data_IF_571663749061
#
_entry.id   IF_571663749061
#
_cell.length_a   1.000
_cell.length_b   1.000
_cell.length_c   1.000
_cell.angle_alpha   90.00
_cell.angle_beta   90.00
_cell.angle_gamma   90.00
#
_symmetry.space_group_name_H-M   'P 1'
#
loop_
_entity.id
_entity.type
_entity.pdbx_description
1 polymer ?
#
# COMPACT_ATOMS: atom_id res chain seq x y z
N UNK A 1 -12.82 9.31 -25.74
CA UNK A 1 -11.78 8.91 -26.88
C UNK A 1 -10.29 9.76 -26.34
N UNK A 2 -9.56 9.36 -25.49
CA UNK A 2 -7.95 10.22 -25.91
C UNK A 2 -8.17 10.44 -27.32
N UNK A 3 -7.43 11.61 -27.01
CA UNK A 3 -7.21 12.41 -28.66
C UNK A 3 -6.13 11.67 -28.78
N UNK A 4 -5.11 11.63 -29.75
CA UNK A 4 -3.68 11.24 -30.39
C UNK A 4 -2.87 11.85 -29.68
N UNK A 5 -1.81 11.79 -28.80
CA UNK A 5 -0.47 12.51 -28.48
C UNK A 5 -0.18 13.72 -29.58
N UNK A 6 -0.26 14.82 -29.72
CA UNK A 6 -0.06 16.13 -30.67
C UNK A 6 1.74 16.36 -30.35
N UNK A 7 2.72 15.68 -28.95
CA UNK A 7 4.00 16.23 -28.68
C UNK A 7 4.61 15.06 -28.03
N UNK A 8 5.99 15.21 -28.37
CA UNK A 8 6.56 14.37 -27.59
C UNK A 8 6.70 14.43 -25.80
N UNK A 9 6.07 15.69 -25.43
CA UNK A 9 5.60 15.73 -24.19
C UNK A 9 4.62 15.23 -23.82
N UNK A 10 3.35 15.34 -24.53
CA UNK A 10 2.26 14.39 -24.46
C UNK A 10 2.19 12.88 -24.23
N UNK A 11 3.29 12.54 -24.81
CA UNK A 11 3.91 11.22 -25.48
C UNK A 11 3.85 10.55 -24.56
N UNK A 12 5.21 11.46 -23.48
CA UNK A 12 5.48 11.05 -22.47
C UNK A 12 4.64 11.02 -21.54
N UNK A 13 4.11 11.79 -21.19
CA UNK A 13 2.70 11.58 -20.08
C UNK A 13 2.60 10.37 -20.38
N UNK A 14 1.70 10.45 -21.25
CA UNK A 14 0.74 9.05 -21.36
C UNK A 14 1.93 7.49 -21.37
N UNK A 15 3.42 7.72 -21.27
CA UNK A 15 3.91 6.84 -21.00
C UNK A 15 4.19 6.68 -19.24
N UNK A 16 4.60 7.75 -18.47
CA UNK A 16 4.41 7.69 -17.19
C UNK A 16 3.05 7.40 -16.48
N UNK A 17 2.02 7.87 -16.98
CA UNK A 17 0.60 7.66 -16.36
C UNK A 17 0.14 5.62 -16.90
N UNK A 18 0.54 5.35 -17.61
CA UNK A 18 0.50 3.61 -17.74
C UNK A 18 1.05 3.30 -16.75
N UNK A 19 0.10 2.23 -16.18
CA UNK A 19 0.51 1.40 -14.64
C UNK A 19 1.20 0.11 -14.90
N UNK A 20 1.66 0.11 -15.91
CA UNK A 20 2.03 -1.58 -16.59
C UNK A 20 3.46 -1.24 -17.73
N UNK A 21 4.22 -1.97 -16.97
CA UNK A 21 5.31 -1.65 -17.50
C UNK A 21 5.50 -2.90 -19.36
N UNK A 22 4.44 -3.68 -19.36
CA UNK A 22 4.83 -3.83 -21.00
C UNK A 22 3.78 -3.49 -21.54
N UNK A 23 3.48 -2.46 -21.28
CA UNK A 23 2.44 -1.44 -21.88
C UNK A 23 3.00 -0.18 -22.31
N UNK A 24 4.26 0.09 -21.34
CA UNK A 24 5.26 1.16 -21.28
C UNK A 24 5.76 0.57 -22.73
N UNK A 25 6.49 -0.47 -22.53
CA UNK A 25 7.15 -1.12 -23.63
C UNK A 25 6.75 -1.06 -25.19
N UNK A 26 5.46 -1.55 -25.23
CA UNK A 26 5.24 -1.52 -26.32
C UNK A 26 4.87 0.01 -27.09
N UNK A 27 4.48 0.87 -26.13
CA UNK A 27 4.06 2.53 -26.14
C UNK A 27 5.70 3.15 -26.59
N UNK A 28 6.85 2.46 -26.17
CA UNK A 28 7.99 3.31 -26.22
C UNK A 28 8.93 2.60 -27.97
N UNK A 29 8.33 1.07 -27.99
CA UNK A 29 7.90 0.70 -29.38
C UNK A 29 7.55 1.53 -30.19
N UNK A 30 6.30 2.02 -30.20
CA UNK A 30 4.90 2.41 -30.96
C UNK A 30 5.49 4.07 -31.10
N UNK A 31 7.20 4.47 -30.47
CA UNK A 31 6.71 6.01 -30.74
C UNK A 31 7.70 6.21 -31.70
N UNK A 32 7.16 7.65 -32.35
CA UNK A 32 7.96 8.01 -33.38
C UNK A 32 9.26 8.49 -33.39
N UNK A 33 10.11 8.01 -33.93
CA UNK A 33 11.67 7.86 -33.47
C UNK A 33 12.41 9.11 -33.35
N UNK A 34 11.45 10.73 -33.84
CA UNK A 34 11.94 11.77 -34.29
C UNK A 34 11.64 12.37 -32.18
N UNK A 35 10.65 11.93 -31.97
CA UNK A 35 10.22 11.96 -30.01
C UNK A 35 10.95 11.13 -29.25
N UNK A 36 11.48 10.12 -29.89
CA UNK A 36 11.92 8.52 -29.11
C UNK A 36 12.70 9.38 -27.58
N UNK A 37 13.88 10.36 -28.16
CA UNK A 37 15.05 10.79 -27.51
C UNK A 37 14.31 11.55 -26.38
N UNK A 38 13.44 12.41 -26.62
CA UNK A 38 12.91 13.58 -25.90
C UNK A 38 11.87 12.27 -24.98
N UNK A 39 11.26 11.81 -25.42
CA UNK A 39 10.53 10.96 -24.34
C UNK A 39 10.84 9.85 -23.01
N UNK A 40 12.25 9.17 -23.72
CA UNK A 40 13.38 8.75 -23.24
C UNK A 40 13.84 9.55 -21.64
N UNK A 41 14.45 10.99 -22.35
CA UNK A 41 14.79 11.74 -21.57
C UNK A 41 13.85 11.97 -20.21
N UNK A 42 12.73 12.44 -20.61
CA UNK A 42 11.48 13.32 -20.05
C UNK A 42 10.87 11.91 -19.04
N UNK A 43 10.95 10.96 -19.27
CA UNK A 43 10.66 9.45 -18.84
C UNK A 43 11.61 9.31 -17.63
N UNK A 44 12.79 9.29 -17.99
CA UNK A 44 13.82 8.86 -16.78
C UNK A 44 14.12 10.21 -15.99
N UNK A 45 13.94 11.40 -16.06
CA UNK A 45 13.76 12.72 -15.58
C UNK A 45 12.80 12.33 -14.23
N UNK A 46 11.68 12.06 -14.64
CA UNK A 46 10.95 11.32 -14.18
C UNK A 46 10.86 10.50 -12.65
N UNK A 47 11.00 9.37 -13.25
CA UNK A 47 11.66 8.16 -12.61
C UNK A 47 12.82 8.43 -11.56
N UNK A 48 13.88 9.29 -11.58
CA UNK A 48 14.45 10.01 -10.59
C UNK A 48 13.68 10.31 -9.59
N UNK A 49 13.16 11.97 -9.99
CA UNK A 49 12.25 12.49 -8.99
C UNK A 49 11.40 11.78 -8.13
N UNK A 50 10.68 10.63 -9.07
CA UNK A 50 9.65 9.97 -8.06
C UNK A 50 10.91 8.96 -7.06
N UNK A 51 11.67 8.56 -7.46
CA UNK A 51 13.23 7.64 -7.08
C UNK A 51 13.18 8.64 -5.56
N UNK A 52 13.36 9.75 -5.91
CA UNK A 52 14.52 10.99 -4.81
C UNK A 52 12.90 11.08 -3.51
N UNK A 53 11.68 11.13 -4.10
CA UNK A 53 10.15 11.23 -3.48
C UNK A 53 10.36 10.53 -2.43
N UNK A 54 10.72 9.65 -3.45
CA UNK A 54 10.13 8.12 -2.32
C UNK A 54 11.20 7.88 -1.13
N UNK A 55 12.41 7.82 -1.60
CA UNK A 55 13.68 8.20 -0.91
C UNK A 55 13.13 9.48 0.48
N UNK A 56 13.14 10.21 0.04
CA UNK A 56 12.79 11.47 1.06
C UNK A 56 11.63 10.90 2.02
N UNK A 57 10.63 10.41 1.40
CA UNK A 57 9.19 10.13 2.31
C UNK A 57 9.71 8.42 3.45
N UNK A 58 10.14 7.71 2.94
CA UNK A 58 11.03 6.49 3.78
C UNK A 58 11.91 6.81 4.71
N UNK A 59 12.74 8.64 4.70
CA UNK A 59 13.26 8.61 6.08
C UNK A 59 12.14 8.98 6.91
N UNK A 60 11.09 9.53 6.56
CA UNK A 60 10.33 10.13 7.55
C UNK A 60 9.33 9.01 7.99
N UNK A 61 9.38 7.48 7.60
CA UNK A 61 8.71 6.74 7.62
C UNK A 61 8.61 6.29 9.28
N UNK A 62 7.53 6.38 10.21
CA UNK A 62 8.03 6.00 11.26
C UNK A 62 7.95 4.68 11.41
N UNK A 63 9.67 4.16 12.12
CA UNK A 63 9.61 2.62 12.16
C UNK A 63 9.00 1.91 13.29
N UNK A 64 8.17 1.33 12.60
CA UNK A 64 7.24 0.26 13.25
C UNK A 64 7.96 -0.53 14.00
N UNK A 65 7.92 -0.25 15.29
CA UNK A 65 8.12 -1.44 15.96
C UNK A 65 7.28 -2.35 15.68
N UNK A 66 7.63 -3.23 15.19
CA UNK A 66 7.57 -5.12 14.77
C UNK A 66 7.00 -5.38 16.07
N UNK A 67 6.59 -5.31 16.85
CA UNK A 67 5.75 -5.86 17.80
C UNK A 67 5.51 -7.56 17.61
N UNK A 68 6.67 -8.60 17.58
CA UNK A 68 6.13 -10.20 17.53
C UNK A 68 4.58 -10.36 17.65
N UNK A 69 4.32 -10.65 16.41
CA UNK A 69 2.72 -11.09 16.40
C UNK A 69 2.59 -11.93 17.70
N UNK A 70 1.49 -11.42 18.19
CA UNK A 70 1.29 -12.19 19.71
C UNK A 70 0.35 -13.48 19.34
N UNK A 71 0.41 -14.49 19.09
CA UNK A 71 -0.14 -15.46 19.17
C UNK A 71 -0.61 -16.41 20.14
N UNK A 72 -2.05 -15.27 20.48
CA UNK A 72 -2.86 -16.48 21.18
C UNK A 72 -3.40 -17.60 21.26
N UNK A 73 -2.80 -18.31 22.07
CA UNK A 73 -4.01 -19.89 21.70
C UNK A 73 -5.30 -19.56 22.17
N UNK A 74 -6.04 -19.64 20.98
CA UNK A 74 -7.41 -20.34 20.96
C UNK A 74 -8.09 -21.67 21.94
N UNK A 75 -8.73 -20.85 23.24
CA UNK A 75 -9.03 -21.52 24.15
C UNK A 75 -10.23 -21.74 23.82
N UNK A 76 -10.43 -23.18 23.82
CA UNK A 76 -12.00 -23.55 22.94
C UNK A 76 -12.78 -23.49 24.36
N UNK A 77 -13.78 -22.56 24.81
CA UNK A 77 -14.41 -22.14 25.58
C UNK A 77 -15.77 -23.54 25.54
N UNK A 78 -15.84 -24.70 26.41
CA UNK A 78 -16.85 -25.78 26.44
C UNK A 78 -17.90 -24.86 26.12
N UNK A 79 -18.78 -25.24 25.43
CA UNK A 79 -19.86 -25.05 25.12
C UNK A 79 -21.17 -25.10 26.51
N UNK A 80 -21.36 -24.03 27.27
CA UNK A 80 -22.17 -23.65 28.19
C UNK A 80 -23.83 -23.74 27.72
N UNK A 81 -24.08 -24.78 27.57
CA UNK A 81 -25.75 -24.97 27.55
C UNK A 81 -25.99 -24.89 28.61
N UNK A 82 -27.38 -23.80 28.56
CA UNK A 82 -28.12 -23.54 28.65
C UNK A 82 -28.00 -22.92 30.69
N UNK A 83 -26.77 -22.90 31.28
CA UNK A 83 -26.58 -21.62 32.85
C UNK A 83 -26.27 -20.72 32.33
N UNK A 84 -27.17 -19.85 32.71
CA UNK A 84 -27.21 -18.42 32.93
C UNK A 84 -25.96 -17.56 33.78
N UNK A 85 -25.95 -18.44 34.71
CA UNK A 85 -25.04 -17.68 35.96
C UNK A 85 -23.57 -18.10 35.35
N UNK A 86 -23.20 -19.12 34.81
CA UNK A 86 -21.64 -19.22 34.19
C UNK A 86 -21.64 -18.78 32.67
N UNK A 87 -22.58 -18.41 31.81
CA UNK A 87 -22.89 -17.39 30.99
C UNK A 87 -22.04 -16.01 31.31
N UNK A 88 -22.80 -15.39 32.51
CA UNK A 88 -22.84 -14.25 33.17
C UNK A 88 -21.34 -14.15 33.49
N UNK A 89 -20.27 -15.40 34.18
CA UNK A 89 -19.10 -15.50 34.55
C UNK A 89 -18.14 -15.04 33.10
N UNK A 90 -18.50 -16.33 32.27
CA UNK A 90 -17.76 -16.46 31.57
C UNK A 90 -17.55 -14.66 30.58
N UNK A 91 -18.42 -14.02 30.63
CA UNK A 91 -18.47 -12.71 30.04
C UNK A 91 -17.87 -12.09 30.71
N UNK A 92 -17.97 -11.89 32.33
CA UNK A 92 -16.95 -11.18 33.07
C UNK A 92 -15.95 -11.27 33.07
N UNK A 93 -15.61 -12.29 32.71
CA UNK A 93 -14.46 -12.61 32.61
C UNK A 93 -13.49 -12.16 31.00
N UNK A 94 -14.21 -12.43 29.80
CA UNK A 94 -13.88 -11.73 28.45
C UNK A 94 -13.85 -10.56 27.90
N UNK A 95 -14.75 -9.39 29.78
CA UNK A 95 -14.57 -8.48 29.35
C UNK A 95 -13.19 -7.52 30.37
N UNK A 96 -12.66 -8.56 31.62
CA UNK A 96 -12.10 -8.02 32.26
C UNK A 96 -10.62 -8.31 31.22
N UNK A 97 -10.52 -9.46 30.71
CA UNK A 97 -9.03 -9.23 29.52
C UNK A 97 -9.08 -8.32 28.15
N UNK A 98 -10.61 -8.45 27.95
CA UNK A 98 -10.53 -7.00 26.54
C UNK A 98 -10.45 -5.76 27.33
N UNK A 99 -10.94 -5.33 28.24
CA UNK A 99 -10.04 -4.11 29.17
C UNK A 99 -8.96 -3.57 28.91
N UNK A 100 -8.48 -2.49 27.64
CA UNK A 100 -7.50 -2.20 27.24
C UNK A 100 -6.56 -1.56 28.50
N UNK A 101 -5.37 -2.07 28.86
CA UNK A 101 -4.40 -1.19 29.41
C UNK A 101 -5.03 0.32 29.34
N UNK A 102 -5.13 1.38 30.39
CA UNK A 102 -5.28 2.60 30.00
C UNK A 102 -4.45 2.96 28.93
N UNK A 103 -4.38 3.82 28.02
CA UNK A 103 -3.66 4.23 27.20
C UNK A 103 -2.46 4.97 28.05
N UNK A 104 -1.17 4.71 27.69
CA UNK A 104 0.17 5.20 28.13
C UNK A 104 0.09 6.82 27.88
N UNK A 105 0.08 7.88 28.72
CA UNK A 105 0.00 9.21 28.63
C UNK A 105 1.57 9.59 29.03
#
# INVERSE_FOLDING_TARGET
>A
MASAPRSSRQYAQLVIDTPFDAEVRTLLDKCPPEWRVSVELIVASHERRVAEFVRQKEKLRPRHLTTSPVFGTYQDQAPARSNPVVAARSMAEIRSVLKPMKEAR
#
